data_IF_671003746671
#
_entry.id   IF_671003746671
#
_cell.length_a   1.000
_cell.length_b   1.000
_cell.length_c   1.000
_cell.angle_alpha   90.00
_cell.angle_beta   90.00
_cell.angle_gamma   90.00
#
_symmetry.space_group_name_H-M   'P 1'
#
loop_
_entity.id
_entity.type
_entity.pdbx_description
1 polymer ?
#
# COMPACT_ATOMS: atom_id res chain seq x y z
N UNK A 1 -24.44 -10.46 -4.11
CA UNK A 1 -23.77 -10.19 -2.78
C UNK A 1 -22.59 -8.92 -2.00
N UNK A 2 -23.60 -7.87 -2.44
CA UNK A 2 -22.09 -6.64 -2.25
C UNK A 2 -21.40 -6.48 -0.72
N UNK A 3 -19.84 -7.00 -0.90
CA UNK A 3 -19.47 -6.53 0.34
C UNK A 3 -19.50 -5.37 0.92
N UNK A 4 -19.82 -4.79 1.53
CA UNK A 4 -19.90 -3.47 2.06
C UNK A 4 -18.66 -3.75 3.38
N UNK A 5 -17.41 -2.89 3.01
CA UNK A 5 -16.66 -2.99 4.26
C UNK A 5 -17.05 -2.37 5.38
N UNK A 6 -17.10 -2.53 6.35
CA UNK A 6 -17.52 -1.59 7.72
C UNK A 6 -16.45 -0.99 8.02
N UNK A 7 -15.14 -0.80 8.06
CA UNK A 7 -13.82 0.40 7.93
C UNK A 7 -12.60 -0.52 7.17
N UNK A 8 -12.59 0.84 6.60
CA UNK A 8 -10.86 0.87 6.08
C UNK A 8 -10.02 1.14 7.01
N UNK A 9 -9.15 0.40 7.42
CA UNK A 9 -7.74 0.28 8.05
C UNK A 9 -6.51 0.98 7.00
N UNK A 10 -5.72 2.06 7.33
CA UNK A 10 -4.69 2.31 6.08
C UNK A 10 -3.33 2.49 7.02
N UNK A 11 -2.33 1.70 6.60
CA UNK A 11 -1.09 2.01 7.12
C UNK A 11 -0.52 3.55 7.07
N UNK A 12 0.06 4.49 7.75
CA UNK A 12 1.17 5.70 7.53
C UNK A 12 2.03 5.74 8.69
N UNK A 13 2.65 6.36 7.50
CA UNK A 13 4.14 6.15 8.19
C UNK A 13 5.03 7.71 7.41
N UNK A 14 4.22 8.27 6.51
CA UNK A 14 4.63 9.60 6.02
C UNK A 14 5.55 9.25 4.69
N UNK A 15 5.91 7.55 4.58
CA UNK A 15 6.51 7.60 3.10
C UNK A 15 5.47 8.01 1.93
N UNK A 16 5.82 8.03 0.55
CA UNK A 16 5.17 7.96 -0.56
C UNK A 16 4.46 7.12 -0.95
N UNK A 17 4.94 5.58 -0.65
CA UNK A 17 4.02 4.94 -0.26
C UNK A 17 2.84 4.86 0.47
N UNK A 18 3.10 5.38 1.57
CA UNK A 18 1.75 5.02 2.84
C UNK A 18 0.99 6.44 2.48
N UNK A 19 1.44 7.67 1.79
CA UNK A 19 0.22 8.53 0.95
C UNK A 19 -0.27 8.02 -0.02
N UNK A 20 0.18 7.19 -0.83
CA UNK A 20 -0.33 6.51 -1.98
C UNK A 20 -1.81 5.59 -1.27
N UNK A 21 -1.39 5.11 -0.39
CA UNK A 21 -2.25 4.14 0.39
C UNK A 21 -3.67 4.91 0.59
N UNK A 22 -3.00 5.91 1.76
CA UNK A 22 -3.69 6.77 2.12
C UNK A 22 -5.03 7.47 1.02
N UNK A 23 -4.16 7.74 0.31
CA UNK A 23 -5.10 8.19 -1.18
C UNK A 23 -6.18 7.16 -1.69
N UNK A 24 -5.40 6.29 -2.05
CA UNK A 24 -6.52 4.77 -1.98
C UNK A 24 -7.54 4.19 -0.92
N UNK A 25 -7.12 4.37 0.25
CA UNK A 25 -8.10 3.79 0.94
C UNK A 25 -9.29 5.25 1.76
N UNK A 26 -8.68 6.56 1.15
CA UNK A 26 -9.95 7.34 1.36
C UNK A 26 -10.87 7.45 0.21
N UNK A 27 -10.09 6.73 -1.21
CA UNK A 27 -11.05 6.79 -2.46
C UNK A 27 -12.47 5.36 -2.15
N UNK A 28 -11.79 4.63 -1.51
CA UNK A 28 -12.27 3.34 -1.11
C UNK A 28 -13.34 3.28 -0.21
N UNK A 29 -13.31 4.17 0.90
CA UNK A 29 -14.09 4.41 2.26
C UNK A 29 -15.09 4.99 1.28
N UNK A 30 -15.26 6.47 0.47
CA UNK A 30 -15.88 6.78 -0.11
C UNK A 30 -16.95 5.94 -0.68
N UNK A 31 -16.27 5.29 -1.63
CA UNK A 31 -17.22 4.18 -2.81
C UNK A 31 -17.93 3.36 -1.84
N UNK A 32 -17.73 2.73 -0.64
CA UNK A 32 -18.40 2.03 0.17
C UNK A 32 -19.52 2.26 1.59
N UNK A 33 -18.95 3.47 1.80
CA UNK A 33 -19.23 4.35 2.63
C UNK A 33 -18.59 3.92 4.18
N UNK A 34 -17.66 3.84 4.38
CA UNK A 34 -16.93 2.82 5.20
C UNK A 34 -16.81 3.74 6.21
N UNK A 35 -16.16 3.94 7.33
CA UNK A 35 -15.20 4.24 8.43
C UNK A 35 -13.66 4.05 7.92
N UNK A 36 -13.00 5.55 8.23
CA UNK A 36 -11.54 5.36 7.58
C UNK A 36 -10.60 5.43 9.02
N UNK A 37 -9.90 4.54 9.28
CA UNK A 37 -9.36 4.19 10.34
C UNK A 37 -7.80 4.30 9.61
N UNK A 38 -6.85 5.04 9.58
CA UNK A 38 -5.64 5.71 9.81
C UNK A 38 -4.86 5.06 11.12
N UNK A 39 -3.69 4.17 10.81
CA UNK A 39 -3.09 4.13 12.04
C UNK A 39 -1.87 4.30 11.24
N UNK A 40 -0.74 5.23 12.02
CA UNK A 40 0.46 5.26 12.42
C UNK A 40 1.07 4.58 13.72
N UNK A 41 2.25 3.85 13.28
CA UNK A 41 2.96 2.97 14.37
C UNK A 41 4.20 3.41 14.87
N UNK A 42 4.43 3.69 15.54
CA UNK A 42 5.89 4.26 16.38
C UNK A 42 6.51 3.64 17.20
N UNK A 43 7.60 3.68 17.20
CA UNK A 43 8.88 2.83 18.32
C UNK A 43 10.01 3.76 18.98
N UNK A 44 9.91 4.13 20.19
CA UNK A 44 11.32 4.93 20.57
C UNK A 44 12.29 4.66 19.86
N UNK A 45 13.30 5.19 19.72
CA UNK A 45 14.72 6.02 18.71
C UNK A 45 15.34 4.71 19.60
N UNK A 46 16.18 3.42 19.51
CA UNK A 46 16.95 2.70 19.39
C UNK A 46 16.39 1.68 20.32
N UNK A 47 14.79 1.82 19.76
CA UNK A 47 13.41 0.19 20.05
C UNK A 47 13.29 0.37 21.59
N UNK A 48 11.93 -0.75 21.60
CA UNK A 48 11.59 -0.78 23.17
C UNK A 48 12.84 -1.10 23.98
N UNK A 49 13.72 -1.93 24.02
CA UNK A 49 14.66 -2.42 25.18
C UNK A 49 15.15 -1.65 25.44
N UNK A 50 16.31 -0.42 24.58
CA UNK A 50 16.56 0.67 25.71
C UNK A 50 15.42 1.35 26.62
N UNK A 51 14.69 1.41 25.65
CA UNK A 51 13.61 2.53 26.55
C UNK A 51 12.84 1.66 27.80
N UNK A 52 12.96 0.52 27.65
CA UNK A 52 12.39 -0.13 28.66
C UNK A 52 12.80 -0.56 30.34
N UNK A 53 14.76 -0.13 30.12
CA UNK A 53 15.78 -0.06 30.89
C UNK A 53 15.88 1.31 31.43
N UNK A 54 15.81 2.21 30.61
CA UNK A 54 16.19 3.47 31.11
C UNK A 54 14.95 4.55 30.55
N UNK A 55 13.36 4.66 31.01
CA UNK A 55 12.15 5.26 30.75
C UNK A 55 12.27 6.94 31.41
N UNK A 56 12.42 7.45 30.00
CA UNK A 56 12.11 9.09 30.11
C UNK A 56 10.97 9.31 29.59
N UNK A 57 10.25 9.76 30.88
CA UNK A 57 8.86 10.04 30.49
C UNK A 57 8.79 11.16 29.41
N UNK A 58 9.19 12.16 29.69
CA UNK A 58 9.57 13.45 28.90
C UNK A 58 9.46 13.39 27.02
N UNK A 59 10.54 12.11 27.13
CA UNK A 59 11.01 11.85 25.25
C UNK A 59 9.77 11.69 25.14
N UNK A 60 8.84 10.36 25.63
CA UNK A 60 8.21 9.41 25.30
C UNK A 60 6.76 10.07 24.72
N UNK A 61 6.22 11.44 25.41
CA UNK A 61 5.74 12.24 25.29
C UNK A 61 5.44 13.01 24.22
N UNK A 62 6.87 13.43 23.82
CA UNK A 62 7.38 14.28 22.58
C UNK A 62 7.36 13.24 21.63
N UNK A 63 7.77 11.71 21.45
CA UNK A 63 7.66 11.21 20.29
C UNK A 63 6.35 11.14 20.09
N UNK A 64 5.16 10.59 20.90
CA UNK A 64 3.86 10.45 20.94
C UNK A 64 3.13 11.84 19.91
N UNK A 65 3.44 12.94 20.63
CA UNK A 65 3.36 14.39 19.74
C UNK A 65 3.76 14.08 18.40
N UNK A 66 4.82 13.80 17.97
CA UNK A 66 6.01 14.02 16.71
C UNK A 66 4.68 12.68 16.09
N UNK A 67 4.49 12.18 16.38
CA UNK A 67 4.03 10.53 15.92
C UNK A 67 2.87 11.22 15.73
N UNK A 68 1.63 11.63 16.41
CA UNK A 68 0.80 12.54 15.99
C UNK A 68 0.50 13.72 15.20
N UNK A 69 2.00 14.69 15.36
CA UNK A 69 2.23 15.17 13.88
C UNK A 69 2.03 14.86 12.41
N UNK A 70 2.81 13.48 12.42
CA UNK A 70 3.44 12.96 11.63
C UNK A 70 1.96 12.55 10.65
N UNK A 71 1.10 12.19 11.66
CA UNK A 71 -0.45 11.56 10.71
C UNK A 71 -0.98 12.77 10.42
N UNK A 72 -1.06 13.96 11.00
CA UNK A 72 -1.62 15.16 10.43
C UNK A 72 -0.92 15.68 9.13
N UNK A 73 0.38 15.88 8.96
CA UNK A 73 1.30 15.54 7.83
C UNK A 73 1.07 14.98 6.40
N UNK A 74 0.66 13.96 6.82
CA UNK A 74 0.19 12.82 5.59
C UNK A 74 -0.60 13.78 5.47
N UNK A 75 -1.99 13.68 5.94
CA UNK A 75 -3.16 14.12 5.72
C UNK A 75 -2.99 15.32 4.54
N UNK A 76 -2.13 16.44 5.18
CA UNK A 76 -2.16 17.59 4.15
C UNK A 76 -1.47 17.37 3.08
N UNK A 77 -0.20 16.66 2.91
CA UNK A 77 0.77 16.30 1.70
C UNK A 77 0.00 14.58 0.80
N UNK A 78 -0.81 14.02 1.37
CA UNK A 78 -1.04 13.42 0.87
C UNK A 78 -2.75 13.75 -0.07
N UNK A 79 -3.70 14.39 0.48
CA UNK A 79 -4.70 14.62 0.15
C UNK A 79 -5.02 15.91 -0.14
N UNK A 80 -3.96 17.32 0.21
CA UNK A 80 -4.40 18.48 0.46
C UNK A 80 -4.67 18.82 2.02
N UNK A 81 -5.51 18.06 2.77
CA UNK A 81 -6.14 18.09 4.27
C UNK A 81 -6.88 16.95 4.80
N UNK A 82 -7.19 17.10 5.75
CA UNK A 82 -8.58 16.15 6.35
C UNK A 82 -9.42 15.77 5.70
N UNK A 83 -10.27 14.73 5.10
CA UNK A 83 -11.50 15.13 4.56
C UNK A 83 -12.79 15.35 5.43
N UNK A 84 -13.37 16.13 5.50
CA UNK A 84 -14.68 16.28 6.62
C UNK A 84 -15.76 15.95 5.86
N UNK A 85 -16.14 14.62 4.94
CA UNK A 85 -16.75 14.23 4.55
C UNK A 85 -17.00 12.44 4.85
N UNK A 86 -15.91 12.16 5.47
CA UNK A 86 -15.60 10.67 6.01
C UNK A 86 -15.88 10.69 7.60
N UNK A 87 -16.09 9.63 8.03
CA UNK A 87 -15.92 9.28 9.49
C UNK A 87 -14.60 8.59 9.85
N UNK A 88 -13.40 9.55 10.38
CA UNK A 88 -12.13 9.27 10.28
C UNK A 88 -11.70 8.58 11.81
N UNK A 89 -11.04 7.62 12.06
CA UNK A 89 -10.96 7.78 13.41
C UNK A 89 -9.40 7.44 13.74
N UNK A 90 -8.56 8.59 14.06
CA UNK A 90 -7.02 7.98 13.93
C UNK A 90 -6.37 7.62 15.24
N UNK A 91 -5.33 6.82 14.52
CA UNK A 91 -4.85 6.22 15.93
C UNK A 91 -3.21 5.82 15.67
N UNK A 92 -2.82 6.59 16.98
CA UNK A 92 -1.06 6.43 16.53
C UNK A 92 -0.89 5.56 18.09
N UNK A 93 0.02 4.41 17.45
CA UNK A 93 -0.05 3.64 18.87
C UNK A 93 1.41 3.29 18.62
N UNK A 94 1.80 2.78 19.80
CA UNK A 94 3.41 2.53 19.85
C UNK A 94 3.71 1.02 20.12
N UNK A 95 4.34 0.72 18.90
CA UNK A 95 5.09 -0.49 18.78
C UNK A 95 5.54 -1.03 16.99
N UNK A 96 5.36 -2.02 17.06
CA UNK A 96 5.70 -3.08 15.59
C UNK A 96 4.51 -2.52 14.98
N UNK A 97 4.57 -1.82 13.96
CA UNK A 97 3.90 -1.58 12.62
C UNK A 97 2.62 -2.52 12.04
N UNK A 98 3.31 -3.95 11.75
CA UNK A 98 2.81 -4.84 11.24
C UNK A 98 1.84 -5.79 12.09
N UNK A 99 2.12 -5.69 13.16
CA UNK A 99 1.52 -6.30 14.50
C UNK A 99 0.35 -5.23 14.77
N UNK A 100 0.84 -4.13 15.07
CA UNK A 100 -0.25 -2.94 15.29
C UNK A 100 -1.59 -3.09 14.15
N UNK A 101 -1.35 -3.32 12.95
CA UNK A 101 -1.94 -3.36 12.12
C UNK A 101 -2.83 -4.17 11.94
N UNK A 102 -2.12 -5.41 11.91
CA UNK A 102 -3.02 -6.46 12.33
C UNK A 102 -4.04 -6.84 13.36
N UNK A 103 -3.76 -6.01 14.41
CA UNK A 103 -4.50 -6.13 15.55
C UNK A 103 -5.88 -5.42 15.35
N UNK A 104 -5.65 -3.98 14.82
CA UNK A 104 -6.74 -3.16 14.38
C UNK A 104 -7.58 -3.51 13.35
N UNK A 105 -7.08 -4.53 12.65
CA UNK A 105 -7.82 -5.09 11.54
C UNK A 105 -8.49 -6.41 12.20
N UNK A 106 -9.30 -5.92 12.99
CA UNK A 106 -9.39 -7.20 13.31
C UNK A 106 -11.15 -8.02 13.30
N UNK A 107 -11.80 -7.03 12.17
CA UNK A 107 -13.07 -7.76 11.50
C UNK A 107 -12.84 -8.51 10.39
N UNK A 108 -13.92 -9.41 10.16
CA UNK A 108 -14.28 -10.14 9.00
C UNK A 108 -14.35 -9.33 7.69
N UNK A 109 -15.00 -7.57 8.11
CA UNK A 109 -15.61 -6.48 7.36
C UNK A 109 -14.55 -5.61 7.18
N UNK A 110 -13.43 -5.77 7.48
CA UNK A 110 -12.12 -4.74 7.70
C UNK A 110 -11.94 -4.73 6.05
N UNK A 111 -11.45 -3.72 5.55
CA UNK A 111 -9.89 -3.58 4.51
C UNK A 111 -8.61 -2.74 5.27
N UNK A 112 -7.90 -3.62 5.13
CA UNK A 112 -6.56 -3.52 5.31
C UNK A 112 -5.80 -2.78 4.48
N UNK A 113 -5.53 -1.51 4.33
CA UNK A 113 -4.50 -1.38 3.52
C UNK A 113 -3.19 -0.66 3.53
N UNK A 114 -2.35 -1.12 2.85
CA UNK A 114 -0.77 -0.74 3.30
C UNK A 114 -0.10 -0.19 1.83
N UNK A 115 1.04 0.73 2.31
CA UNK A 115 2.00 1.10 1.30
C UNK A 115 3.08 0.38 1.09
N UNK A 116 3.39 0.13 -0.21
CA UNK A 116 4.64 -1.26 -0.47
C UNK A 116 5.83 0.06 -0.82
N UNK A 117 6.78 -0.50 0.03
CA UNK A 117 8.45 0.40 -0.43
C UNK A 117 8.59 0.23 -1.95
N UNK A 118 9.37 1.55 -2.19
CA UNK A 118 10.42 1.34 -3.78
C UNK A 118 11.14 0.12 -3.53
N UNK A 119 10.59 -0.74 -4.93
CA UNK A 119 11.46 -2.03 -5.22
C UNK A 119 13.49 -1.69 -5.26
N UNK A 120 13.53 -0.71 -5.00
CA UNK A 120 14.87 -0.66 -5.13
C UNK A 120 16.09 -0.53 -3.96
N UNK A 121 15.11 0.00 -2.20
CA UNK A 121 16.09 0.38 -1.55
C UNK A 121 16.27 -0.58 -0.82
N UNK A 122 15.67 -1.74 -0.28
CA UNK A 122 15.58 -2.66 0.52
C UNK A 122 15.75 -3.73 0.03
N UNK A 123 16.54 -4.24 -0.64
CA UNK A 123 18.23 -5.33 -0.93
C UNK A 123 18.26 -5.76 0.51
N UNK A 124 18.38 -4.95 1.74
CA UNK A 124 19.24 -4.86 3.12
C UNK A 124 18.52 -5.04 4.20
N UNK A 125 16.90 -4.69 3.93
CA UNK A 125 15.96 -5.39 5.29
C UNK A 125 15.51 -6.18 5.65
N UNK A 126 16.32 -7.53 5.91
CA UNK A 126 16.46 -8.65 6.24
C UNK A 126 15.00 -8.69 7.23
N UNK A 127 14.24 -7.74 7.58
CA UNK A 127 13.52 -7.95 8.58
C UNK A 127 11.85 -7.50 8.03
N UNK A 128 11.15 -8.47 7.65
CA UNK A 128 9.78 -8.32 6.53
C UNK A 128 9.21 -7.29 7.01
N UNK A 129 8.71 -6.86 5.91
CA UNK A 129 8.48 -5.59 5.16
C UNK A 129 7.12 -5.90 5.97
N UNK A 130 6.31 -4.85 6.48
CA UNK A 130 4.55 -4.35 7.40
C UNK A 130 3.85 -4.97 6.12
N UNK A 131 3.78 -4.58 5.05
CA UNK A 131 2.46 -4.86 4.22
C UNK A 131 3.00 -6.73 4.13
N UNK A 132 4.16 -7.47 3.78
CA UNK A 132 4.22 -8.80 3.47
C UNK A 132 3.32 -9.24 4.97
N UNK A 133 3.95 -9.06 6.40
CA UNK A 133 3.47 -9.48 7.72
C UNK A 133 2.19 -8.93 7.62
N UNK A 134 1.38 -7.91 6.76
CA UNK A 134 -0.06 -7.77 6.83
C UNK A 134 -0.45 -8.57 6.06
N UNK A 135 0.08 -8.94 4.60
CA UNK A 135 -0.66 -10.22 3.84
C UNK A 135 -0.46 -11.46 4.22
N UNK A 136 0.01 -12.09 5.02
CA UNK A 136 0.66 -13.14 5.26
C UNK A 136 -0.55 -13.50 6.75
N UNK A 137 -0.66 -12.76 7.78
CA UNK A 137 -1.40 -12.76 9.35
C UNK A 137 -2.50 -11.99 9.38
N UNK A 138 -2.83 -11.20 8.33
CA UNK A 138 -4.77 -10.56 8.76
C UNK A 138 -5.65 -11.40 8.11
N UNK A 139 -6.53 -11.56 9.02
CA UNK A 139 -7.79 -11.85 9.10
C UNK A 139 -9.02 -11.50 8.25
N UNK A 140 -8.47 -10.13 7.09
CA UNK A 140 -9.22 -9.55 6.85
C UNK A 140 -8.43 -9.12 5.19
N UNK A 141 -9.32 -9.11 3.75
CA UNK A 141 -8.68 -8.82 2.93
C UNK A 141 -7.65 -7.42 3.23
N UNK A 142 -6.15 -7.86 2.50
CA UNK A 142 -5.37 -6.48 2.48
C UNK A 142 -4.81 -6.20 0.59
N UNK A 143 -5.00 -4.61 0.87
CA UNK A 143 -4.50 -4.20 -0.37
C UNK A 143 -3.17 -3.74 -0.39
N UNK A 144 -2.00 -3.72 -0.90
CA UNK A 144 -0.94 -3.57 -0.72
C UNK A 144 -0.73 -2.48 -2.17
N UNK A 145 -0.60 -1.11 -1.90
CA UNK A 145 -0.42 -0.49 -3.01
C UNK A 145 0.95 0.16 -2.82
N UNK A 146 1.60 0.59 -4.35
CA UNK A 146 2.79 0.72 -4.76
C UNK A 146 2.50 2.07 -5.17
N UNK A 147 3.97 2.38 -4.45
CA UNK A 147 4.05 4.35 -4.72
C UNK A 147 3.70 4.44 -6.45
N UNK A 148 2.85 5.82 -5.98
CA UNK A 148 2.50 6.42 -7.35
C UNK A 148 4.24 6.15 -7.93
N UNK A 149 4.19 6.07 -9.48
CA UNK A 149 5.65 5.89 -10.83
C UNK A 149 5.66 7.82 -10.20
N UNK A 150 7.03 8.38 -10.64
CA UNK A 150 7.88 9.73 -9.62
C UNK A 150 7.46 9.76 -11.78
N UNK A 151 6.24 10.42 -12.09
CA UNK A 151 6.15 10.84 -13.56
C UNK A 151 6.63 12.18 -13.54
N UNK A 152 7.71 12.91 -13.32
CA UNK A 152 8.13 14.51 -13.28
C UNK A 152 9.02 14.34 -12.93
N UNK A 153 9.92 13.74 -12.47
CA UNK A 153 11.44 13.51 -12.15
C UNK A 153 12.27 13.04 -13.76
N UNK A 154 11.89 12.46 -14.22
CA UNK A 154 12.55 11.63 -15.24
C UNK A 154 11.39 12.04 -16.81
N UNK A 155 10.55 12.80 -17.13
CA UNK A 155 10.25 13.33 -17.74
C UNK A 155 11.42 13.32 -19.45
N UNK A 156 12.45 12.75 -19.26
CA UNK A 156 13.75 12.56 -20.60
C UNK A 156 13.82 10.90 -20.83
N UNK A 157 13.68 10.50 -19.60
CA UNK A 157 13.80 9.00 -19.52
C UNK A 157 12.45 8.19 -19.63
N UNK A 158 11.72 8.58 -19.65
CA UNK A 158 10.25 8.06 -20.29
C UNK A 158 10.08 7.67 -21.71
N UNK A 159 10.49 8.43 -21.67
CA UNK A 159 10.27 8.74 -23.71
C UNK A 159 11.42 7.30 -24.68
N UNK A 160 12.15 7.04 -23.41
CA UNK A 160 13.13 5.94 -23.70
C UNK A 160 12.50 4.31 -23.41
N UNK A 161 11.75 4.62 -22.68
CA UNK A 161 10.80 3.51 -21.77
C UNK A 161 9.74 3.63 -22.71
N UNK A 162 9.50 3.84 -23.63
CA UNK A 162 7.82 3.60 -24.68
C UNK A 162 7.65 1.94 -24.52
N UNK A 163 8.91 0.82 -24.15
CA UNK A 163 8.85 -0.21 -24.58
C UNK A 163 8.34 -1.39 -23.43
N UNK A 164 7.67 -0.41 -22.56
CA UNK A 164 6.58 -1.68 -21.81
C UNK A 164 4.94 -0.88 -22.23
N UNK A 165 4.97 -1.63 -23.56
CA UNK A 165 3.39 -1.98 -23.84
C UNK A 165 3.45 -3.61 -23.21
N UNK A 166 2.15 -3.30 -22.47
CA UNK A 166 1.79 -4.50 -21.80
C UNK A 166 1.94 -5.57 -23.25
N UNK A 167 2.35 -6.98 -23.03
CA UNK A 167 2.29 -7.82 -24.43
C UNK A 167 1.30 -8.10 -24.43
N UNK A 168 0.14 -7.66 -23.46
CA UNK A 168 -1.18 -8.28 -23.82
C UNK A 168 -2.57 -6.93 -24.83
N UNK A 169 -1.66 -5.55 -24.89
CA UNK A 169 -2.24 -4.41 -25.86
C UNK A 169 -1.97 -4.73 -27.34
N UNK A 170 -0.78 -5.92 -27.46
CA UNK A 170 -0.63 -6.60 -28.87
C UNK A 170 -1.52 -7.49 -29.47
N UNK A 171 -2.36 -7.27 -30.74
CA UNK A 171 -3.07 -7.88 -30.94
C UNK A 171 -2.41 -9.12 -31.85
N UNK A 172 -1.24 -8.95 -32.06
CA UNK A 172 -0.50 -10.12 -32.98
C UNK A 172 -0.21 -11.58 -31.97
N UNK A 173 0.15 -10.93 -30.74
CA UNK A 173 0.70 -11.76 -29.68
C UNK A 173 -0.23 -12.65 -29.40
N UNK A 174 -2.07 -12.63 -29.82
CA UNK A 174 -2.79 -13.67 -29.61
C UNK A 174 -2.45 -14.83 -30.85
N UNK A 175 -2.21 -13.83 -32.36
CA UNK A 175 -1.98 -14.83 -33.02
C UNK A 175 -1.09 -15.95 -33.12
N UNK A 176 0.04 -15.45 -32.74
CA UNK A 176 0.88 -16.73 -31.82
C UNK A 176 0.79 -17.58 -30.98
N UNK A 177 -0.44 -17.30 -30.25
CA UNK A 177 -0.58 -18.69 -29.39
C UNK A 177 -2.17 -19.21 -30.05
N UNK A 178 -2.80 -18.86 -30.81
CA UNK A 178 -3.85 -19.97 -31.67
C UNK A 178 -3.62 -19.96 -33.06
N UNK A 179 -2.06 -19.60 -33.97
CA UNK A 179 -1.68 -19.90 -35.27
C UNK A 179 -1.00 -21.21 -35.43
N UNK A 180 -0.74 -21.98 -34.50
CA UNK A 180 -0.67 -23.38 -34.84
C UNK A 180 -1.08 -24.10 -35.61
N UNK A 181 -2.45 -23.94 -36.31
CA UNK A 181 -3.28 -25.21 -37.05
C UNK A 181 -4.23 -24.72 -38.55
N UNK A 182 -3.26 -24.51 -39.06
CA UNK A 182 -3.62 -23.95 -40.46
C UNK A 182 -2.60 -23.67 -41.63
N UNK A 183 -1.86 -24.88 -41.62
CA UNK A 183 -1.08 -24.76 -43.11
C UNK A 183 -0.48 -26.23 -43.66
N UNK A 184 -1.20 -27.55 -43.61
CA UNK A 184 -0.79 -28.88 -43.48
C UNK A 184 -2.64 -29.53 -44.23
N UNK A 185 -3.03 -29.00 -45.35
CA UNK A 185 -4.12 -29.74 -46.12
C UNK A 185 -4.40 -28.75 -47.09
N UNK A 186 -3.22 -29.11 -48.27
CA UNK A 186 -3.05 -28.76 -49.84
C UNK A 186 -1.90 -29.09 -50.00
N UNK A 187 -1.98 -30.34 -50.32
CA UNK A 187 -0.82 -30.96 -51.03
C UNK A 187 -0.78 -32.64 -51.59
N UNK A 188 -2.48 -32.90 -51.88
CA UNK A 188 -2.43 -34.51 -52.51
C UNK A 188 -3.63 -34.04 -53.43
N UNK A 189 -3.34 -33.83 -54.63
CA UNK A 189 -3.80 -34.59 -55.82
C UNK A 189 -3.04 -32.97 -56.96
N UNK A 190 -2.70 -34.32 -57.46
CA UNK A 190 -2.47 -34.28 -59.40
C UNK A 190 -0.90 -34.54 -59.61
N UNK A 191 -1.27 -35.85 -59.69
CA UNK A 191 -0.37 -36.58 -61.08
C UNK A 191 -0.75 -37.99 -60.78
#
# INVERSE_FOLDING_TARGET
MSHTFGRVIVGVDGSLGSLQALRFAVGHARAFDAALVPVLAWTPPGGEMPNRRFPVAPLTSQWQRDAEQRLRTAFDEGLGGRPGDLDISDLVLRGPAGRLLIAVADRRGDLLVVGTGRRGMLRRAIQGSVSRQCVAHAQCPVVAVPPAPLADEFGGVLATLRLHRDPWDDPSALDLLTGGSRAQSDRIDHA
#
